data_IF_375574986558
#
_entry.id   IF_375574986558
#
_cell.length_a   1.000
_cell.length_b   1.000
_cell.length_c   1.000
_cell.angle_alpha   90.00
_cell.angle_beta   90.00
_cell.angle_gamma   90.00
#
_symmetry.space_group_name_H-M   'P 1'
#
loop_
_entity.id
_entity.type
_entity.pdbx_description
1 polymer ?
#
# COMPACT_ATOMS: atom_id res chain seq x y z
N UNK A 1 -3.29 -17.65 -2.47
CA UNK A 1 -2.49 -16.98 -3.47
C UNK A 1 -1.63 -15.63 -2.95
N UNK A 2 -1.80 -14.61 -2.12
CA UNK A 2 -1.40 -13.86 -1.57
C UNK A 2 -0.20 -14.28 -0.22
N UNK A 3 -1.54 -15.37 0.71
CA UNK A 3 -1.55 -16.09 1.78
C UNK A 3 -0.46 -16.73 1.69
N UNK A 4 0.47 -17.13 0.43
CA UNK A 4 1.40 -18.28 0.16
C UNK A 4 3.18 -17.48 0.32
N UNK A 5 2.83 -16.20 -0.16
CA UNK A 5 3.78 -15.27 0.03
C UNK A 5 4.44 -15.07 1.14
N UNK A 6 3.55 -15.18 2.23
CA UNK A 6 4.22 -14.79 3.79
C UNK A 6 4.56 -16.54 4.57
N UNK A 7 4.99 -17.21 3.32
CA UNK A 7 6.06 -18.77 3.51
C UNK A 7 6.63 -18.76 2.95
N UNK A 8 7.37 -17.65 2.08
CA UNK A 8 8.56 -17.69 1.60
C UNK A 8 9.82 -16.82 1.78
N UNK A 9 11.20 -17.34 2.24
CA UNK A 9 11.95 -16.69 3.12
C UNK A 9 12.68 -15.20 2.58
N UNK A 10 12.04 -15.00 1.53
CA UNK A 10 12.27 -13.85 1.06
C UNK A 10 11.93 -13.03 -0.36
N UNK A 11 11.03 -11.83 -0.15
CA UNK A 11 10.47 -11.37 -1.90
C UNK A 11 11.24 -11.38 -2.95
N UNK A 12 12.55 -11.17 -2.66
CA UNK A 12 13.74 -10.95 -3.95
C UNK A 12 13.84 -11.85 -4.67
N UNK A 13 13.57 -13.22 -4.19
CA UNK A 13 13.43 -14.42 -4.82
C UNK A 13 12.02 -14.55 -5.76
N UNK A 14 10.84 -14.34 -5.33
CA UNK A 14 9.90 -13.76 -5.98
C UNK A 14 9.84 -12.88 -7.18
N UNK A 15 10.05 -12.14 -6.86
CA UNK A 15 10.39 -10.87 -7.74
C UNK A 15 11.26 -11.08 -8.50
N UNK A 16 12.60 -11.61 -8.33
CA UNK A 16 13.54 -12.24 -9.37
C UNK A 16 13.34 -13.42 -10.16
N UNK A 17 12.45 -14.32 -9.65
CA UNK A 17 11.71 -15.62 -10.32
C UNK A 17 10.64 -15.19 -11.19
N UNK A 18 9.56 -14.33 -11.07
CA UNK A 18 8.29 -14.22 -11.46
C UNK A 18 8.79 -12.76 -12.67
N UNK A 19 8.20 -13.11 -13.96
CA UNK A 19 7.97 -11.86 -15.05
C UNK A 19 7.09 -10.86 -14.39
N UNK A 20 7.28 -9.34 -14.82
CA UNK A 20 6.75 -8.34 -14.23
C UNK A 20 5.07 -8.81 -14.95
N UNK A 21 4.62 -9.18 -15.88
CA UNK A 21 3.16 -9.30 -16.46
C UNK A 21 2.54 -10.42 -14.99
N UNK A 22 2.87 -11.30 -14.99
CA UNK A 22 2.23 -12.04 -13.41
C UNK A 22 2.57 -11.57 -12.78
N UNK A 23 3.31 -10.80 -12.28
CA UNK A 23 3.54 -10.02 -10.60
C UNK A 23 2.14 -8.51 -11.22
N UNK A 24 1.96 -8.02 -12.33
CA UNK A 24 1.06 -7.29 -12.41
C UNK A 24 -0.75 -7.92 -12.04
N UNK A 25 -0.50 -8.86 -12.33
CA UNK A 25 -2.32 -9.66 -13.09
C UNK A 25 -2.42 -10.24 -11.28
N UNK A 26 -1.47 -11.02 -10.86
CA UNK A 26 -2.07 -11.55 -8.98
C UNK A 26 -2.49 -10.36 -8.37
N UNK A 27 -1.68 -8.95 -8.47
CA UNK A 27 -1.80 -8.11 -7.76
C UNK A 27 -3.44 -7.14 -7.92
N UNK A 28 -3.55 -7.31 -9.20
CA UNK A 28 -4.60 -6.29 -9.44
C UNK A 28 -5.86 -6.34 -8.65
N UNK A 29 -6.24 -6.98 -7.72
CA UNK A 29 -7.22 -6.55 -6.91
C UNK A 29 -6.30 -5.84 -5.88
N UNK A 30 -5.22 -6.38 -5.56
CA UNK A 30 -4.63 -5.34 -4.31
C UNK A 30 -4.37 -3.70 -4.27
N UNK A 31 -3.93 -3.73 -5.83
CA UNK A 31 -3.45 -1.97 -6.41
C UNK A 31 -4.97 -1.86 -6.45
N UNK A 32 -6.26 -1.97 -6.45
CA UNK A 32 -7.81 -1.75 -6.33
C UNK A 32 -7.60 -1.38 -4.78
N UNK A 33 -7.28 -2.52 -3.99
CA UNK A 33 -7.48 -2.37 -2.67
C UNK A 33 -6.54 -1.29 -2.03
N UNK A 34 -5.32 -0.96 -2.91
CA UNK A 34 -4.78 0.27 -2.32
C UNK A 34 -5.32 1.56 -2.88
N UNK A 35 -6.04 1.66 -3.82
CA UNK A 35 -5.94 2.93 -4.58
C UNK A 35 -7.60 3.32 -4.06
N UNK A 36 -8.45 2.90 -3.40
CA UNK A 36 -9.65 2.97 -2.32
C UNK A 36 -9.03 3.33 -1.18
N UNK A 37 -8.24 2.18 -0.60
CA UNK A 37 -7.73 2.99 0.62
C UNK A 37 -7.57 4.55 0.41
N UNK A 38 -6.84 4.67 -0.43
CA UNK A 38 -5.99 6.47 -0.42
C UNK A 38 -7.17 7.04 -1.12
N UNK A 39 -8.84 7.00 -1.40
CA UNK A 39 -9.73 7.63 -1.77
C UNK A 39 -10.42 7.80 -0.13
N UNK A 40 -10.68 6.54 0.66
CA UNK A 40 -11.22 6.66 1.92
C UNK A 40 -10.44 7.35 2.37
N UNK A 41 -9.49 7.90 2.97
CA UNK A 41 -8.56 8.77 3.53
C UNK A 41 -8.70 10.40 3.27
N UNK A 42 -9.20 10.28 2.02
CA UNK A 42 -9.33 11.68 0.98
C UNK A 42 -10.51 12.35 1.68
N UNK A 43 -11.64 11.25 1.65
CA UNK A 43 -12.86 11.17 1.75
C UNK A 43 -12.80 11.49 3.59
N UNK A 44 -12.23 11.32 4.05
CA UNK A 44 -12.44 11.16 5.59
C UNK A 44 -11.67 12.82 5.97
N UNK A 45 -10.61 12.87 5.47
CA UNK A 45 -10.09 14.37 5.42
C UNK A 45 -11.18 15.73 4.89
N UNK A 46 -11.34 15.04 3.86
CA UNK A 46 -12.93 16.32 3.55
C UNK A 46 -13.99 16.31 4.07
N UNK A 47 -14.35 15.26 5.11
CA UNK A 47 -15.54 15.60 6.09
C UNK A 47 -15.37 16.36 7.09
N UNK A 48 -14.20 15.66 7.26
CA UNK A 48 -12.91 16.30 8.51
C UNK A 48 -13.24 18.16 8.03
N UNK A 49 -13.08 18.78 7.18
CA UNK A 49 -12.75 19.77 6.74
C UNK A 49 -14.30 20.74 6.43
N UNK A 50 -15.14 19.67 5.85
CA UNK A 50 -16.73 20.61 5.97
C UNK A 50 -17.06 20.89 7.02
N UNK A 51 -16.65 19.72 8.06
CA UNK A 51 -17.19 19.73 9.61
C UNK A 51 -16.17 21.25 10.04
N UNK A 52 -15.46 21.92 9.98
CA UNK A 52 -14.66 22.58 10.60
C UNK A 52 -14.73 23.81 9.43
N UNK A 53 -15.53 24.20 8.59
CA UNK A 53 -16.08 25.09 7.74
C UNK A 53 -15.30 25.34 6.51
N UNK A 54 -14.70 25.02 6.34
CA UNK A 54 -13.09 25.21 5.23
C UNK A 54 -14.36 24.86 4.25
N UNK A 55 -13.61 26.12 3.05
CA UNK A 55 -14.41 25.85 1.70
C UNK A 55 -13.71 24.96 0.97
N UNK A 56 -14.65 24.38 0.00
CA UNK A 56 -13.98 22.93 -0.70
C UNK A 56 -14.80 23.08 -2.01
N UNK A 57 -13.88 22.53 -3.14
CA UNK A 57 -14.39 22.39 -3.88
C UNK A 57 -15.53 21.31 -3.82
N UNK A 58 -16.56 21.54 -3.96
CA UNK A 58 -17.98 20.08 -4.02
C UNK A 58 -18.10 19.33 -5.14
N UNK A 59 -17.55 20.05 -5.81
CA UNK A 59 -17.57 19.43 -7.54
C UNK A 59 -16.64 17.88 -7.81
N UNK A 60 -15.31 18.61 -7.28
CA UNK A 60 -14.17 17.36 -6.59
C UNK A 60 -14.76 16.59 -6.09
N UNK A 61 -15.29 16.45 -4.44
CA UNK A 61 -15.46 15.89 -3.74
C UNK A 61 -16.73 15.07 -4.44
N UNK A 62 -17.72 15.52 -5.31
CA UNK A 62 -18.68 14.19 -5.61
C UNK A 62 -18.40 13.17 -6.59
N UNK A 63 -17.72 14.18 -7.30
CA UNK A 63 -16.63 13.78 -8.37
C UNK A 63 -15.64 12.12 -7.73
N UNK A 64 -14.83 12.62 -6.37
CA UNK A 64 -14.42 11.33 -5.75
C UNK A 64 -14.70 10.18 -5.13
N UNK A 65 -16.12 11.03 -4.86
CA UNK A 65 -16.83 10.00 -3.66
C UNK A 65 -17.43 9.18 -5.28
N UNK A 66 -17.99 9.36 -6.20
CA UNK A 66 -18.27 8.90 -7.29
C UNK A 66 -17.57 7.89 -7.91
N UNK A 67 -16.63 8.09 -8.24
CA UNK A 67 -15.34 7.35 -8.56
C UNK A 67 -15.17 6.14 -7.74
N UNK A 68 -15.22 6.21 -6.30
CA UNK A 68 -14.75 5.21 -5.08
C UNK A 68 -15.88 4.30 -5.34
N UNK A 69 -17.47 4.74 -5.38
CA UNK A 69 -18.22 3.79 -5.61
C UNK A 69 -18.44 2.63 -6.74
N UNK A 70 -18.46 3.75 -8.21
CA UNK A 70 -17.81 2.84 -9.32
C UNK A 70 -16.57 2.12 -8.93
N UNK A 71 -15.98 2.30 -8.05
CA UNK A 71 -14.24 0.89 -7.92
C UNK A 71 -14.70 0.12 -7.32
N UNK A 72 -15.43 0.47 -6.11
CA UNK A 72 -15.67 -0.46 -5.08
C UNK A 72 -16.64 -1.77 -6.52
N UNK A 73 -18.12 -0.69 -6.95
CA UNK A 73 -18.82 -1.96 -7.27
C UNK A 73 -18.39 -2.77 -8.44
N UNK A 74 -17.07 -2.05 -9.23
CA UNK A 74 -16.50 -3.30 -10.51
C UNK A 74 -15.01 -3.90 -10.00
N UNK A 75 -14.88 -3.88 -8.61
CA UNK A 75 -13.32 -4.42 -7.97
C UNK A 75 -13.78 -6.19 -8.58
N UNK A 76 -14.92 -6.93 -8.46
CA UNK A 76 -14.70 -8.02 -8.54
C UNK A 76 -14.86 -8.78 -10.01
N UNK A 77 -15.31 -8.08 -10.86
CA UNK A 77 -15.83 -7.76 -12.29
C UNK A 77 -14.65 -7.73 -13.30
N UNK A 78 -13.26 -6.64 -12.48
CA UNK A 78 -12.52 -6.32 -13.52
C UNK A 78 -11.52 -7.17 -13.86
N UNK A 79 -11.56 -7.23 -15.28
CA UNK A 79 -10.77 -8.08 -16.58
C UNK A 79 -9.35 -7.04 -16.67
N UNK A 80 -9.64 -5.58 -16.77
CA UNK A 80 -7.87 -5.07 -16.41
C UNK A 80 -8.35 -3.92 -15.79
N UNK A 81 -7.16 -3.24 -15.81
CA UNK A 81 -6.82 -1.59 -14.62
C UNK A 81 -7.40 -0.46 -15.57
N UNK A 82 -7.91 -0.50 -16.86
CA UNK A 82 -8.00 0.91 -17.62
C UNK A 82 -9.29 1.89 -16.52
N UNK A 83 -10.22 1.07 -15.79
CA UNK A 83 -10.65 2.45 -15.15
C UNK A 83 -10.05 2.83 -13.96
N UNK A 84 -8.89 1.98 -13.12
CA UNK A 84 -7.92 2.68 -12.01
C UNK A 84 -7.17 3.55 -12.77
N UNK A 85 -6.68 3.62 -14.11
CA UNK A 85 -5.91 4.36 -14.67
C UNK A 85 -6.64 5.88 -15.77
N UNK A 86 -7.76 6.05 -15.81
CA UNK A 86 -9.09 6.79 -15.74
C UNK A 86 -8.70 8.40 -15.77
N UNK A 87 -7.57 8.67 -16.52
CA UNK A 87 -7.67 10.15 -16.69
C UNK A 87 -8.33 11.25 -15.66
N UNK A 88 -9.57 10.93 -15.80
CA UNK A 88 -10.79 11.70 -14.79
C UNK A 88 -10.35 11.40 -13.92
N UNK A 89 -10.67 9.94 -12.87
CA UNK A 89 -10.61 9.82 -11.95
C UNK A 89 -9.46 10.49 -11.43
N UNK A 90 -8.32 10.40 -11.79
CA UNK A 90 -7.02 10.48 -11.86
C UNK A 90 -6.85 12.67 -11.70
N UNK A 91 -7.38 13.23 -12.49
CA UNK A 91 -8.24 14.49 -12.50
C UNK A 91 -8.84 15.05 -10.88
N UNK A 92 -9.36 14.06 -10.57
CA UNK A 92 -10.53 14.78 -9.42
C UNK A 92 -9.68 14.11 -7.87
N UNK A 93 -9.03 13.09 -7.95
CA UNK A 93 -7.87 12.84 -7.25
C UNK A 93 -6.68 13.70 -7.41
N UNK A 94 -5.84 14.00 -8.15
CA UNK A 94 -4.91 14.43 -7.99
C UNK A 94 -5.37 15.90 -6.94
N UNK A 95 -6.56 16.56 -7.23
CA UNK A 95 -7.23 18.25 -6.82
C UNK A 95 -7.01 17.99 -5.13
N UNK A 96 -7.14 16.70 -4.31
CA UNK A 96 -6.66 17.04 -2.90
C UNK A 96 -5.56 16.80 -2.52
N UNK A 97 -4.30 16.48 -3.50
CA UNK A 97 -2.82 16.38 -3.20
C UNK A 97 -2.44 14.93 -2.28
N UNK A 98 -2.81 14.11 -2.89
CA UNK A 98 -2.77 12.68 -2.47
C UNK A 98 -1.29 12.37 -1.92
N UNK A 99 -1.07 11.67 -0.79
CA UNK A 99 0.14 11.73 -0.72
C UNK A 99 0.84 10.62 -1.59
N UNK A 100 2.47 10.13 -1.47
CA UNK A 100 3.16 9.46 -2.22
C UNK A 100 2.54 8.07 -2.50
N UNK A 101 2.19 7.45 -1.40
CA UNK A 101 2.12 6.07 -1.51
C UNK A 101 1.30 6.07 -2.27
N UNK A 102 -0.03 6.79 -2.52
CA UNK A 102 -1.38 6.58 -3.47
C UNK A 102 -1.29 7.05 -5.13
N UNK A 103 0.34 8.00 -5.11
CA UNK A 103 0.18 8.05 -6.46
C UNK A 103 0.87 6.82 -7.23
N UNK A 104 1.30 5.80 -6.42
CA UNK A 104 1.88 4.56 -6.85
C UNK A 104 0.61 3.47 -7.77
N UNK A 105 -0.44 4.33 -7.52
CA UNK A 105 -1.87 3.23 -8.34
C UNK A 105 -1.69 4.09 -9.52
N UNK A 106 -0.64 5.48 -10.33
CA UNK A 106 -0.94 5.43 -11.81
C UNK A 106 -0.24 4.49 -13.01
N UNK A 107 -0.47 4.21 -13.65
CA UNK A 107 -0.20 3.53 -15.25
C UNK A 107 1.04 3.01 -15.06
N UNK A 108 1.55 3.99 -15.34
CA UNK A 108 3.36 4.33 -15.40
C UNK A 108 3.85 3.45 -14.04
N UNK A 109 3.33 2.81 -13.17
CA UNK A 109 3.73 2.70 -11.63
C UNK A 109 2.91 1.21 -11.75
N UNK A 110 2.41 0.82 -12.09
CA UNK A 110 1.76 -0.31 -11.91
C UNK A 110 2.82 -1.61 -11.74
N UNK A 111 3.71 -1.69 -12.48
CA UNK A 111 4.71 -2.94 -12.25
C UNK A 111 5.15 -2.67 -10.81
N UNK A 112 6.14 -1.47 -10.47
CA UNK A 112 6.65 -1.17 -9.22
C UNK A 112 5.61 -1.41 -7.90
N UNK A 113 4.06 -0.59 -8.06
CA UNK A 113 3.53 -0.57 -6.85
C UNK A 113 2.88 -2.25 -6.77
N UNK A 114 3.28 -3.29 -8.47
CA UNK A 114 3.00 -4.40 -7.41
C UNK A 114 3.72 -5.17 -7.33
N UNK A 115 5.10 -4.89 -7.40
CA UNK A 115 6.42 -5.60 -6.46
C UNK A 115 6.27 -4.77 -5.10
N UNK A 116 5.98 -4.17 -4.65
CA UNK A 116 5.67 -2.94 -3.55
C UNK A 116 5.00 -4.04 -2.51
N UNK A 117 3.45 -4.26 -2.96
CA UNK A 117 2.40 -4.60 -3.04
C UNK A 117 2.89 -6.04 -2.08
N UNK A 118 3.68 -6.97 -2.96
CA UNK A 118 4.32 -8.59 -2.55
C UNK A 118 4.85 -8.13 -1.35
N UNK A 119 6.26 -7.08 -1.66
CA UNK A 119 6.79 -7.06 -0.34
C UNK A 119 5.80 -6.82 1.35
N UNK A 120 4.57 -5.71 0.58
CA UNK A 120 3.86 -5.55 1.94
C UNK A 120 3.51 -7.25 2.39
N UNK A 121 3.07 -7.99 1.65
CA UNK A 121 2.49 -9.26 2.26
C UNK A 121 3.33 -10.05 2.49
N UNK A 122 4.69 -9.84 2.27
CA UNK A 122 5.59 -11.12 2.40
C UNK A 122 6.26 -10.48 3.95
N UNK A 123 6.31 -9.34 3.80
CA UNK A 123 7.00 -9.10 5.35
C UNK A 123 5.50 -8.55 6.41
N UNK A 124 4.84 -8.65 6.02
CA UNK A 124 3.35 -8.17 6.85
C UNK A 124 3.31 -8.32 8.24
N UNK A 125 3.95 -9.46 9.07
CA UNK A 125 4.51 -10.03 10.69
C UNK A 125 5.61 -8.66 10.82
N UNK A 126 6.60 -8.94 10.20
CA UNK A 126 7.45 -7.90 10.77
C UNK A 126 7.04 -5.92 10.63
N UNK A 127 6.53 -6.03 9.92
CA UNK A 127 5.85 -4.92 9.75
C UNK A 127 4.54 -4.87 11.24
N UNK A 128 4.00 -5.27 11.33
CA UNK A 128 3.08 -5.67 12.63
C UNK A 128 4.17 -5.52 13.76
N UNK A 129 5.34 -6.02 14.42
CA UNK A 129 6.16 -6.25 15.33
C UNK A 129 6.71 -5.01 15.28
N UNK A 130 7.32 -4.33 14.42
CA UNK A 130 7.49 -2.90 13.99
C UNK A 130 6.68 -1.73 14.77
N UNK A 131 5.30 -2.22 14.13
CA UNK A 131 4.37 -0.92 14.76
C UNK A 131 4.15 -1.58 16.24
N UNK A 132 4.60 -2.20 17.02
CA UNK A 132 4.29 -3.13 18.09
C UNK A 132 2.55 -3.38 18.52
N UNK A 133 2.48 -3.99 16.91
CA UNK A 133 0.75 -3.78 17.12
C UNK A 133 0.77 -5.56 17.44
N UNK A 134 0.92 -6.05 19.07
CA UNK A 134 0.42 -7.44 19.23
C UNK A 134 -0.74 -7.86 18.50
N UNK A 135 -1.13 -8.31 17.71
CA UNK A 135 -2.60 -8.41 16.78
C UNK A 135 -2.27 -10.09 15.92
N UNK A 136 -3.33 -10.32 15.67
CA UNK A 136 -3.41 -11.80 14.93
C UNK A 136 -2.99 -11.25 13.45
N UNK A 137 -2.20 -12.16 12.60
CA UNK A 137 -1.76 -12.07 11.47
C UNK A 137 -3.14 -11.61 10.19
N UNK A 138 -2.62 -10.52 9.72
CA UNK A 138 -3.16 -9.78 8.78
C UNK A 138 -4.34 -10.41 8.12
N UNK A 139 -5.78 -10.31 8.20
CA UNK A 139 -6.49 -11.80 7.36
C UNK A 139 -7.01 -11.20 5.89
N UNK A 140 -6.65 -9.67 6.10
CA UNK A 140 -7.51 -9.17 4.75
C UNK A 140 -6.16 -8.58 3.78
N UNK A 141 -6.54 -8.47 2.35
CA UNK A 141 -5.63 -7.50 1.94
C UNK A 141 -5.72 -6.26 2.12
N UNK A 142 -6.64 -5.15 2.60
CA UNK A 142 -7.23 -3.99 2.97
C UNK A 142 -5.84 -3.67 4.59
N UNK A 143 -6.38 -4.88 5.41
CA UNK A 143 -5.39 -5.02 7.10
C UNK A 143 -3.31 -4.86 6.43
N UNK A 144 -3.38 -5.85 5.69
CA UNK A 144 -2.03 -6.03 5.24
C UNK A 144 -1.60 -4.23 4.46
N UNK A 145 -1.99 -3.94 3.83
CA UNK A 145 -1.99 -2.32 3.47
C UNK A 145 -1.65 -1.50 4.39
N UNK A 146 -2.99 -1.34 4.87
CA UNK A 146 -2.75 -0.20 5.96
C UNK A 146 -2.08 -0.67 7.11
N UNK A 147 -1.40 -1.59 7.63
CA UNK A 147 0.05 -1.99 8.56
C UNK A 147 0.73 -1.47 7.45
N UNK A 148 1.10 -1.69 6.45
CA UNK A 148 2.12 -1.51 5.24
C UNK A 148 2.23 -0.29 5.47
N UNK A 149 1.50 0.85 5.23
CA UNK A 149 1.28 2.31 4.80
C UNK A 149 1.36 3.27 6.11
N UNK A 150 1.03 2.92 7.59
CA UNK A 150 1.38 3.20 8.45
C UNK A 150 2.48 3.07 8.84
N UNK A 151 3.47 2.10 8.86
CA UNK A 151 4.86 1.76 8.78
C UNK A 151 5.24 2.79 7.99
N UNK A 152 5.33 2.97 7.05
CA UNK A 152 5.78 3.59 5.78
C UNK A 152 5.64 5.00 6.22
N UNK A 153 4.63 5.73 7.12
CA UNK A 153 4.53 7.04 7.87
C UNK A 153 4.97 7.43 8.94
N UNK A 154 5.37 5.77 9.86
CA UNK A 154 5.76 6.07 10.73
C UNK A 154 7.51 6.03 10.78
N UNK A 155 7.64 5.40 9.99
CA UNK A 155 9.40 4.77 9.85
C UNK A 155 9.95 5.29 8.31
N UNK A 156 10.63 6.54 8.11
CA UNK A 156 11.18 7.30 7.60
C UNK A 156 12.11 6.28 6.48
N UNK A 157 13.03 6.01 7.57
CA UNK A 157 14.26 4.74 6.77
C UNK A 157 14.03 3.28 6.14
N UNK A 158 12.13 2.80 6.56
CA UNK A 158 11.39 2.16 5.80
C UNK A 158 11.21 2.30 4.68
N UNK A 159 10.41 3.78 4.66
CA UNK A 159 9.38 4.74 3.43
C UNK A 159 11.18 5.33 2.47
N UNK A 160 12.41 5.18 2.59
CA UNK A 160 13.47 5.92 1.83
C UNK A 160 13.79 4.14 1.33
N UNK A 161 14.17 3.13 2.00
CA UNK A 161 14.36 2.10 1.23
C UNK A 161 12.80 1.29 0.69
N UNK A 162 12.01 1.22 0.97
CA UNK A 162 10.93 0.93 0.19
C UNK A 162 10.89 1.84 -1.03
N UNK A 163 10.91 3.12 -1.32
CA UNK A 163 10.74 4.23 -2.22
C UNK A 163 12.18 3.92 -2.90
N UNK A 164 13.25 3.54 -2.66
CA UNK A 164 14.44 3.36 -3.17
C UNK A 164 14.59 4.12 -4.43
N UNK A 165 15.74 4.19 -4.99
CA UNK A 165 16.33 4.75 -6.47
C UNK A 165 15.84 3.98 -7.77
N UNK A 166 15.32 3.10 -7.34
CA UNK A 166 15.02 2.10 -8.89
C UNK A 166 13.58 1.73 -8.76
N UNK A 167 13.18 0.92 -9.26
CA UNK A 167 12.04 0.13 -9.40
C UNK A 167 11.59 -0.69 -8.58
N UNK A 168 12.68 -1.72 -8.53
CA UNK A 168 12.75 -2.48 -7.35
C UNK A 168 12.42 -2.37 -5.85
N UNK A 169 13.22 -1.06 -5.79
CA UNK A 169 13.99 -0.57 -4.05
C UNK A 169 14.55 -1.49 -3.52
N UNK A 170 15.48 -0.66 -2.57
CA UNK A 170 16.46 -1.04 -1.72
C UNK A 170 15.87 -2.45 -0.80
N UNK A 171 15.28 -3.35 -1.20
CA UNK A 171 14.96 -4.94 -0.37
C UNK A 171 16.50 -5.05 0.74
N UNK A 172 17.75 -4.96 0.52
CA UNK A 172 18.51 -5.39 1.30
C UNK A 172 18.77 -4.13 2.83
N UNK A 173 18.64 -2.87 2.17
CA UNK A 173 18.53 -1.68 3.46
C UNK A 173 17.10 -2.55 4.12
N UNK A 174 15.59 -2.46 3.56
CA UNK A 174 14.78 -2.96 3.92
C UNK A 174 14.70 -4.39 5.30
N UNK A 175 15.05 -5.47 4.64
CA UNK A 175 15.56 -6.37 5.43
C UNK A 175 16.98 -6.51 6.40
N UNK A 176 17.63 -5.59 6.35
CA UNK A 176 18.50 -5.43 7.01
C UNK A 176 17.64 -4.52 8.72
N UNK A 177 16.88 -3.43 8.03
CA UNK A 177 15.77 -2.92 8.94
C UNK A 177 15.12 -3.04 9.42
N UNK A 178 14.37 -4.63 8.97
CA UNK A 178 13.66 -5.33 9.61
C UNK A 178 14.14 -6.61 10.64
N UNK A 179 15.65 -6.82 10.30
CA UNK A 179 16.10 -7.80 10.99
C UNK A 179 16.99 -6.95 12.49
N UNK A 180 17.15 -5.73 12.56
CA UNK A 180 17.93 -4.53 13.73
C UNK A 180 16.41 -4.54 14.48
N UNK A 181 15.87 -4.95 14.31
CA UNK A 181 13.97 -4.65 14.67
C UNK A 181 13.77 -5.96 15.98
N UNK A 182 14.34 -7.13 15.05
CA UNK A 182 13.91 -8.26 15.50
C UNK A 182 14.80 -8.83 16.29
N UNK A 183 16.15 -7.84 16.69
CA UNK A 183 16.95 -8.44 17.12
C UNK A 183 16.97 -7.53 18.70
N UNK A 184 16.73 -6.58 18.74
CA UNK A 184 16.16 -5.68 19.76
C UNK A 184 14.98 -6.12 20.89
N UNK A 185 14.34 -7.00 20.29
CA UNK A 185 13.17 -7.38 21.18
C UNK A 185 13.90 -8.46 21.69
N UNK A 186 14.60 -9.16 21.27
CA UNK A 186 15.16 -10.23 22.06
C UNK A 186 16.38 -9.74 23.02
N UNK A 187 16.75 -9.07 23.66
CA UNK A 187 17.28 -8.41 24.84
C UNK A 187 17.04 -8.19 25.79
N UNK A 188 15.88 -7.36 26.04
CA UNK A 188 14.88 -6.80 27.03
C UNK A 188 14.24 -8.31 27.74
N UNK A 189 14.87 -9.57 27.36
CA UNK A 189 14.00 -10.60 27.71
C UNK A 189 15.21 -11.72 28.86
N UNK A 190 16.57 -11.19 29.17
CA UNK A 190 17.81 -12.09 29.83
C UNK A 190 18.17 -10.55 30.15
N UNK A 191 17.34 -10.30 31.43
CA UNK A 191 17.62 -9.67 32.77
C UNK A 191 17.06 -10.04 33.50
N UNK A 192 17.64 -11.60 34.55
CA UNK A 192 17.55 -11.67 35.72
C UNK A 192 18.41 -13.04 36.11
#
# INVERSE_FOLDING_TARGET
MMEWLQRVDSPEYILRTLNATIIIDWTRRSRVDCLLLGMEEIQEKIKKQMTDGTDMDKGACNSLISWSDFIRDQKDTMQDDGYIHSPDLWRAFNKFNPEKIKQLCRKGKADRLSRQILAAFTYSEEFLRLLEKNGTPNSTTREVLNVFIETLQKYSGVQQAYYGSGSDGDWVALESMLALHQGSVGLEGMGD
#
